data_IF_046514649247
#
_entry.id   IF_046514649247
#
_cell.length_a   1.000
_cell.length_b   1.000
_cell.length_c   1.000
_cell.angle_alpha   90.00
_cell.angle_beta   90.00
_cell.angle_gamma   90.00
#
_symmetry.space_group_name_H-M   'P 1'
#
loop_
_entity.id
_entity.type
_entity.pdbx_description
1 polymer ?
#
# COMPACT_ATOMS: atom_id res chain seq x y z
N UNK A 1 -6.00 9.32 4.65
CA UNK A 1 -6.65 7.96 5.56
C UNK A 1 -6.47 6.39 4.37
N UNK A 2 -5.50 5.88 5.15
CA UNK A 2 -5.16 4.29 4.66
C UNK A 2 -6.75 3.46 5.24
N UNK A 3 -6.75 2.56 4.44
CA UNK A 3 -8.23 2.10 3.75
C UNK A 3 -9.32 2.49 2.88
N UNK A 4 -8.80 3.03 2.01
CA UNK A 4 -9.89 3.55 1.31
C UNK A 4 -10.16 2.19 0.34
N UNK A 5 -8.79 1.22 -0.50
CA UNK A 5 -8.55 0.57 -0.98
C UNK A 5 -8.83 -0.37 -0.23
N UNK A 6 -9.29 -1.17 -0.79
CA UNK A 6 -9.79 -2.63 0.33
C UNK A 6 -9.28 -3.94 -0.78
N UNK A 7 -8.36 -4.73 -1.02
CA UNK A 7 -8.63 -6.20 -1.54
C UNK A 7 -9.77 -7.26 -1.06
N UNK A 8 -10.70 -7.67 -1.96
CA UNK A 8 -11.98 -8.43 -1.78
C UNK A 8 -11.44 -9.81 -3.02
N UNK A 9 -12.33 -10.02 -2.53
CA UNK A 9 -12.88 -11.93 -3.92
C UNK A 9 -13.76 -10.93 -5.02
N UNK A 10 -14.14 -10.92 -5.89
CA UNK A 10 -14.52 -10.71 -7.14
C UNK A 10 -15.77 -11.42 -6.84
N UNK A 11 -17.29 -10.36 -6.62
CA UNK A 11 -18.24 -10.69 -6.82
C UNK A 11 -19.14 -12.10 -7.81
N UNK A 12 -17.72 -12.01 -8.83
CA UNK A 12 -18.35 -13.17 -9.59
C UNK A 12 -18.04 -14.52 -9.36
N UNK A 13 -18.18 -15.68 -9.61
CA UNK A 13 -18.17 -17.29 -9.04
C UNK A 13 -16.48 -17.33 -9.85
N UNK A 14 -15.49 -15.89 -10.41
CA UNK A 14 -14.31 -16.56 -10.99
C UNK A 14 -13.03 -16.85 -9.91
N UNK A 15 -13.33 -16.80 -8.77
CA UNK A 15 -12.58 -17.21 -7.11
C UNK A 15 -11.38 -15.86 -7.57
N UNK A 16 -11.52 -14.92 -8.08
CA UNK A 16 -10.50 -14.08 -8.03
C UNK A 16 -10.34 -12.77 -7.54
N UNK A 17 -9.57 -11.82 -7.41
CA UNK A 17 -9.78 -10.96 -6.43
C UNK A 17 -9.86 -9.60 -7.41
N UNK A 18 -10.44 -8.58 -6.58
CA UNK A 18 -10.22 -7.39 -6.92
C UNK A 18 -10.01 -6.00 -6.17
N UNK A 19 -9.84 -4.85 -6.39
CA UNK A 19 -9.44 -4.05 -5.40
C UNK A 19 -10.74 -2.92 -5.79
N UNK A 20 -11.70 -3.03 -4.36
CA UNK A 20 -12.80 -2.52 -4.10
C UNK A 20 -12.27 -1.05 -3.85
N UNK A 21 -12.59 0.41 -4.25
CA UNK A 21 -12.48 1.95 -3.07
C UNK A 21 -14.21 1.99 -2.73
N UNK A 22 -13.54 2.41 -1.53
CA UNK A 22 -14.47 2.64 -0.62
C UNK A 22 -15.41 4.04 -0.69
N UNK A 23 -14.03 5.17 -1.13
CA UNK A 23 -14.53 6.26 -1.44
C UNK A 23 -15.86 6.71 -2.47
N UNK A 24 -15.95 5.44 -3.49
CA UNK A 24 -16.89 6.27 -4.60
C UNK A 24 -17.64 4.42 -4.96
N UNK A 25 -17.54 3.70 -3.92
CA UNK A 25 -18.22 2.56 -3.83
C UNK A 25 -18.48 1.53 -5.04
N UNK A 26 -17.19 1.29 -5.60
CA UNK A 26 -16.93 0.87 -6.57
C UNK A 26 -15.26 0.13 -6.67
N UNK A 27 -15.61 -1.21 -7.80
CA UNK A 27 -14.43 -1.54 -8.55
C UNK A 27 -13.24 -0.63 -8.93
N UNK A 28 -12.07 -0.74 -8.78
CA UNK A 28 -10.98 -0.22 -8.83
C UNK A 28 -10.61 -1.40 -10.34
N UNK A 29 -10.59 -2.13 -10.23
CA UNK A 29 -10.09 -3.53 -11.11
C UNK A 29 -10.93 -4.67 -10.33
N UNK A 30 -10.42 -5.80 -11.38
CA UNK A 30 -11.23 -6.97 -10.93
C UNK A 30 -10.67 -8.32 -12.11
N UNK A 31 -10.73 -9.52 -11.59
CA UNK A 31 -10.46 -10.19 -12.67
C UNK A 31 -8.84 -10.95 -11.96
N UNK A 32 -8.61 -10.23 -10.59
CA UNK A 32 -6.81 -10.60 -10.27
C UNK A 32 -6.80 -11.91 -10.02
N UNK A 33 -6.46 -12.67 -10.88
CA UNK A 33 -6.17 -14.34 -10.16
C UNK A 33 -5.76 -14.69 -8.97
N UNK A 34 -4.25 -13.10 -8.40
CA UNK A 34 -3.84 -13.73 -6.99
C UNK A 34 -3.96 -12.09 -6.54
N UNK A 35 -4.05 -12.74 -5.20
CA UNK A 35 -3.96 -11.90 -3.81
C UNK A 35 -3.07 -10.72 -3.93
N UNK A 36 -1.72 -11.74 -3.46
CA UNK A 36 -0.83 -10.40 -3.50
C UNK A 36 -0.48 -9.52 -4.74
N UNK A 37 -1.21 -10.16 -5.62
CA UNK A 37 -1.16 -8.76 -7.09
C UNK A 37 -1.87 -7.60 -6.92
N UNK A 38 -3.60 -8.31 -6.18
CA UNK A 38 -4.44 -7.06 -5.99
C UNK A 38 -3.98 -5.91 -4.55
N UNK A 39 -3.23 -6.62 -3.51
CA UNK A 39 -2.85 -5.72 -2.75
C UNK A 39 -1.45 -4.93 -3.42
N UNK A 40 -0.53 -5.47 -4.03
CA UNK A 40 -0.02 -4.78 -4.43
C UNK A 40 -0.64 -3.48 -5.40
N UNK A 41 -1.19 -3.96 -6.29
CA UNK A 41 -2.28 -2.59 -6.71
C UNK A 41 -2.44 -1.30 -5.78
N UNK A 42 -3.57 -2.29 -4.59
CA UNK A 42 -4.05 -1.41 -3.56
C UNK A 42 -2.83 -0.25 -3.10
N UNK A 43 -2.05 -0.93 -2.62
CA UNK A 43 -0.26 -0.11 -2.23
C UNK A 43 -0.23 1.21 -3.30
N UNK A 44 -0.31 0.95 -4.44
CA UNK A 44 0.35 1.93 -5.79
C UNK A 44 -0.72 2.74 -5.54
N UNK A 45 -2.39 2.34 -5.70
CA UNK A 45 -3.36 3.62 -5.21
C UNK A 45 -2.92 4.18 -4.04
N UNK A 46 -3.09 3.59 -3.13
CA UNK A 46 -2.84 4.44 -1.82
C UNK A 46 -1.95 5.46 -1.61
N UNK A 47 -0.33 5.12 -2.59
CA UNK A 47 0.13 6.53 -2.66
C UNK A 47 -0.15 7.34 -3.97
N UNK A 48 -0.85 7.17 -4.72
CA UNK A 48 -1.67 8.40 -5.57
C UNK A 48 -2.75 8.76 -4.81
N UNK A 49 -3.83 8.17 -4.12
CA UNK A 49 -4.63 8.85 -3.41
C UNK A 49 -5.28 8.77 -1.68
N UNK A 50 -5.96 9.39 -1.66
CA UNK A 50 -6.06 9.13 0.20
C UNK A 50 -7.48 9.35 -0.09
N UNK A 51 -8.57 9.63 1.69
CA UNK A 51 -9.69 9.57 1.69
C UNK A 51 -10.68 10.61 0.85
N UNK A 52 -9.99 11.67 0.63
CA UNK A 52 -9.83 12.86 -0.24
C UNK A 52 -9.86 13.06 -1.38
N UNK A 53 -9.28 12.07 -2.32
CA UNK A 53 -8.77 12.05 -3.70
C UNK A 53 -7.00 12.13 -4.10
N UNK A 54 -6.92 12.41 -4.74
CA UNK A 54 -5.23 12.66 -5.32
C UNK A 54 -4.77 12.83 -4.04
N UNK A 55 -3.65 12.36 -3.69
CA UNK A 55 -2.73 12.59 -2.05
C UNK A 55 -1.96 14.13 -2.97
N UNK A 56 -1.74 15.05 -2.06
CA UNK A 56 -0.96 16.54 -2.33
C UNK A 56 0.64 15.82 -2.60
N UNK A 57 1.27 16.57 -3.47
CA UNK A 57 2.42 16.08 -4.17
C UNK A 57 3.40 15.99 -2.72
N UNK A 58 3.53 16.81 -1.51
CA UNK A 58 4.48 16.85 0.00
C UNK A 58 3.31 16.06 0.69
N UNK A 59 2.34 15.18 0.28
CA UNK A 59 2.28 14.16 0.89
C UNK A 59 2.59 13.07 0.54
N UNK A 60 3.49 13.13 -0.40
CA UNK A 60 4.15 11.76 -0.85
C UNK A 60 5.52 11.90 -0.74
N UNK A 61 6.42 10.61 -0.57
CA UNK A 61 7.95 10.86 -1.09
C UNK A 61 8.61 9.43 -1.79
N UNK A 62 8.54 9.28 -2.63
CA UNK A 62 9.68 8.49 -3.35
C UNK A 62 11.05 8.06 -2.90
N UNK A 63 10.92 6.54 -3.04
CA UNK A 63 12.54 6.36 -2.26
C UNK A 63 13.08 5.62 -3.52
N UNK A 64 14.34 5.93 -4.27
CA UNK A 64 14.70 5.21 -5.80
C UNK A 64 16.27 5.47 -5.40
N UNK A 65 17.11 4.76 -5.46
CA UNK A 65 16.54 3.42 -5.33
C UNK A 65 16.00 2.97 -3.81
N UNK A 66 15.13 1.86 -3.90
CA UNK A 66 14.79 1.26 -2.67
C UNK A 66 15.81 1.25 -1.60
N UNK A 67 15.52 1.56 -0.14
CA UNK A 67 16.13 1.64 0.94
C UNK A 67 16.22 -0.12 1.96
N UNK A 68 16.64 -0.88 2.24
CA UNK A 68 16.95 -1.54 3.05
C UNK A 68 16.67 -1.08 4.61
N UNK A 69 15.62 -1.82 5.15
CA UNK A 69 15.20 -0.94 6.04
C UNK A 69 14.88 -2.18 7.80
N UNK A 70 15.63 -2.27 8.36
CA UNK A 70 14.43 -3.07 9.51
C UNK A 70 13.46 -2.45 10.35
N UNK A 71 12.49 -3.44 10.62
CA UNK A 71 10.98 -3.26 11.30
C UNK A 71 11.78 -3.23 13.00
N UNK A 72 11.00 -2.76 13.52
CA UNK A 72 11.00 -2.80 15.13
C UNK A 72 10.65 -4.20 15.82
N UNK A 73 9.88 -5.39 14.81
CA UNK A 73 10.39 -6.72 15.38
C UNK A 73 11.05 -7.26 14.64
N UNK A 74 12.04 -7.06 14.30
CA UNK A 74 13.33 -7.83 13.77
C UNK A 74 13.32 -8.46 12.12
N UNK A 75 12.11 -8.05 11.56
CA UNK A 75 12.24 -8.23 10.22
C UNK A 75 12.41 -7.24 9.28
N UNK A 76 13.60 -7.62 8.04
CA UNK A 76 14.06 -6.77 7.10
C UNK A 76 12.94 -6.45 6.21
N UNK A 77 13.06 -5.06 5.35
CA UNK A 77 12.54 -5.50 3.47
C UNK A 77 12.85 -4.07 3.31
N UNK A 78 12.49 -3.92 1.72
CA UNK A 78 12.57 -2.87 1.31
C UNK A 78 11.58 -1.77 1.28
N UNK A 79 12.14 -0.48 1.26
CA UNK A 79 11.06 0.55 1.77
C UNK A 79 11.61 1.37 -0.09
N UNK A 80 10.14 1.87 -0.65
CA UNK A 80 10.21 2.28 -1.91
C UNK A 80 9.47 3.45 -1.53
N UNK A 81 8.82 3.93 -0.72
CA UNK A 81 7.99 4.64 -0.31
C UNK A 81 7.16 5.39 0.75
N UNK A 82 7.24 6.74 0.69
CA UNK A 82 6.36 7.07 1.89
C UNK A 82 5.21 7.91 1.17
N UNK A 83 4.10 7.69 2.40
CA UNK A 83 2.93 8.50 2.42
C UNK A 83 2.87 9.58 3.93
N UNK A 84 2.12 10.54 3.69
CA UNK A 84 1.46 11.75 4.81
C UNK A 84 0.07 10.52 5.49
N UNK A 85 -0.13 10.76 6.50
CA UNK A 85 -1.32 9.73 6.69
C UNK A 85 -1.72 10.56 7.85
N UNK A 86 -3.02 10.93 8.36
CA UNK A 86 -3.40 11.68 9.45
C UNK A 86 -1.75 12.29 10.42
N UNK A 87 -1.20 12.96 9.78
CA UNK A 87 0.17 14.20 10.16
C UNK A 87 0.97 13.12 10.53
N UNK A 88 1.08 11.75 10.45
CA UNK A 88 2.80 11.11 10.64
C UNK A 88 2.57 10.29 9.29
N UNK A 89 4.45 10.01 8.91
CA UNK A 89 4.83 9.26 7.93
C UNK A 89 4.77 7.66 8.01
N UNK A 90 4.19 7.17 6.99
CA UNK A 90 3.60 5.76 6.86
C UNK A 90 4.68 5.42 5.58
N UNK A 91 5.85 4.65 6.08
CA UNK A 91 6.88 3.64 5.15
C UNK A 91 6.08 2.49 4.23
N UNK A 92 6.02 2.54 3.08
CA UNK A 92 5.44 1.48 2.40
C UNK A 92 6.51 0.52 1.85
N UNK A 93 6.80 -0.87 2.82
CA UNK A 93 7.95 -2.12 2.68
C UNK A 93 7.28 -3.49 2.59
N UNK A 94 7.93 -3.17 1.58
CA UNK A 94 7.69 -4.78 0.68
C UNK A 94 8.51 -5.69 1.84
N UNK A 95 8.15 -7.01 1.98
CA UNK A 95 8.87 -8.06 3.13
C UNK A 95 9.63 -8.89 1.78
N UNK A 96 11.04 -10.13 2.34
CA UNK A 96 11.06 -11.02 0.85
C UNK A 96 10.13 -11.26 0.24
N UNK A 97 8.47 -11.53 0.84
CA UNK A 97 7.66 -12.35 0.43
C UNK A 97 6.95 -11.67 -0.73
N UNK A 98 7.39 -10.21 -0.70
CA UNK A 98 6.82 -9.36 -1.39
C UNK A 98 5.58 -8.75 -1.05
N UNK A 99 5.32 -9.16 0.20
CA UNK A 99 3.93 -8.81 1.19
C UNK A 99 4.08 -7.10 0.92
N UNK A 100 3.42 -6.18 0.74
CA UNK A 100 3.68 -4.84 1.48
C UNK A 100 2.61 -4.61 2.37
N UNK A 101 3.34 -3.52 3.37
CA UNK A 101 2.85 -2.99 4.48
C UNK A 101 3.17 -1.76 4.49
N UNK A 102 2.20 -1.09 5.37
CA UNK A 102 2.29 0.47 5.33
C UNK A 102 2.91 0.53 6.89
N UNK A 103 4.26 1.05 7.28
CA UNK A 103 4.80 1.02 8.45
C UNK A 103 5.39 2.43 9.12
N UNK A 104 5.07 2.77 10.38
CA UNK A 104 4.96 3.99 10.85
C UNK A 104 6.36 4.21 10.55
N UNK A 105 6.79 5.73 10.23
CA UNK A 105 8.41 5.83 10.02
C UNK A 105 9.41 5.51 11.61
N UNK A 106 8.66 5.68 12.52
CA UNK A 106 9.34 6.08 14.09
C UNK A 106 9.56 4.41 14.01
N UNK A 107 8.76 3.33 13.50
CA UNK A 107 9.12 1.83 13.59
C UNK A 107 9.78 1.76 12.27
N UNK A 108 10.63 2.03 11.36
CA UNK A 108 11.72 2.07 10.54
C UNK A 108 13.00 2.41 11.03
N UNK A 109 14.07 1.58 11.11
CA UNK A 109 15.43 1.84 10.85
C UNK A 109 16.21 1.53 9.50
N UNK A 110 17.07 2.55 9.08
CA UNK A 110 17.84 2.27 7.63
C UNK A 110 18.93 0.96 8.47
N UNK A 111 18.84 -0.06 7.51
CA UNK A 111 20.03 -0.78 7.50
C UNK A 111 21.24 -0.47 7.04
#
# INVERSE_FOLDING_TARGET
MLGRFTVRPSDDESKTFGVWDSAVNGWRATGIANEPKARELASDLDIQYDAHGPRPADAIRHVQPSQDVQRAAWSTGELDGWIRDNGEWLGRVRDNNGHVTWVPGANLRPL
#
